data_IF_022520927636
#
_entry.id   IF_022520927636
#
_cell.length_a   1.000
_cell.length_b   1.000
_cell.length_c   1.000
_cell.angle_alpha   90.00
_cell.angle_beta   90.00
_cell.angle_gamma   90.00
#
_symmetry.space_group_name_H-M   'P 1'
#
loop_
_entity.id
_entity.type
_entity.pdbx_description
1 polymer ?
#
# COMPACT_ATOMS: atom_id res chain seq x y z
N UNK A 1 -34.35 -1.56 -74.97
CA UNK A 1 -34.83 -2.91 -74.07
C UNK A 1 -34.41 -3.44 -72.61
N UNK A 2 -34.86 -2.38 -72.06
CA UNK A 2 -34.50 -2.75 -70.14
C UNK A 2 -35.75 -3.39 -69.24
N UNK A 3 -35.10 -4.57 -68.90
CA UNK A 3 -35.68 -5.15 -67.68
C UNK A 3 -36.06 -5.15 -66.56
N UNK A 4 -36.79 -4.63 -66.43
CA UNK A 4 -37.53 -4.51 -64.71
C UNK A 4 -37.31 -5.15 -63.50
N UNK A 5 -36.88 -5.65 -62.37
CA UNK A 5 -37.32 -5.97 -61.22
C UNK A 5 -37.51 -7.15 -60.96
N UNK A 6 -36.71 -8.14 -60.65
CA UNK A 6 -37.09 -8.84 -59.45
C UNK A 6 -36.76 -8.37 -57.72
N UNK A 7 -37.75 -8.03 -57.47
CA UNK A 7 -37.62 -7.86 -55.67
C UNK A 7 -37.79 -8.75 -54.97
N UNK A 8 -36.59 -9.15 -54.88
CA UNK A 8 -36.50 -10.45 -53.13
C UNK A 8 -36.91 -9.96 -52.28
N UNK A 9 -38.09 -10.39 -52.09
CA UNK A 9 -38.81 -10.43 -50.61
C UNK A 9 -37.92 -11.44 -50.07
N UNK A 10 -37.39 -10.66 -49.14
CA UNK A 10 -36.59 -11.20 -47.67
C UNK A 10 -37.67 -12.22 -46.81
N UNK A 11 -37.17 -13.61 -46.39
CA UNK A 11 -38.37 -13.85 -45.47
C UNK A 11 -38.35 -13.56 -44.48
N UNK A 12 -39.60 -13.23 -43.80
CA UNK A 12 -39.74 -12.87 -42.37
C UNK A 12 -39.56 -14.02 -41.62
N UNK A 13 -38.39 -14.43 -40.68
CA UNK A 13 -38.41 -15.21 -40.14
C UNK A 13 -39.51 -14.70 -38.73
N UNK A 14 -40.32 -15.46 -38.37
CA UNK A 14 -41.05 -15.56 -37.07
C UNK A 14 -39.88 -15.66 -36.54
N UNK A 15 -39.58 -15.16 -35.33
CA UNK A 15 -38.67 -15.45 -34.36
C UNK A 15 -40.00 -16.47 -33.31
N UNK A 16 -39.54 -17.26 -32.55
CA UNK A 16 -40.71 -17.82 -31.76
C UNK A 16 -40.40 -17.36 -30.71
N UNK A 17 -41.74 -17.24 -30.21
CA UNK A 17 -42.07 -16.67 -28.93
C UNK A 17 -41.14 -17.00 -27.40
N UNK A 18 -40.69 -18.36 -27.37
CA UNK A 18 -39.31 -18.84 -25.96
C UNK A 18 -38.34 -17.82 -26.19
N UNK A 19 -37.44 -17.46 -27.21
CA UNK A 19 -36.51 -16.73 -27.77
C UNK A 19 -36.57 -15.48 -26.91
N UNK A 20 -37.61 -15.09 -26.90
CA UNK A 20 -37.60 -13.74 -26.22
C UNK A 20 -37.49 -13.61 -24.88
N UNK A 21 -37.75 -14.71 -24.18
CA UNK A 21 -38.05 -14.68 -23.06
C UNK A 21 -37.00 -15.77 -22.38
N UNK A 22 -36.91 -16.69 -23.00
CA UNK A 22 -35.29 -17.50 -22.46
C UNK A 22 -33.90 -17.04 -22.73
N UNK A 23 -33.54 -16.02 -23.07
CA UNK A 23 -32.80 -15.53 -23.46
C UNK A 23 -32.05 -14.42 -22.41
N UNK A 24 -32.78 -14.10 -21.91
CA UNK A 24 -32.71 -12.96 -20.56
C UNK A 24 -32.69 -13.60 -19.44
N UNK A 25 -33.31 -14.84 -18.99
CA UNK A 25 -32.92 -15.64 -17.54
C UNK A 25 -31.39 -16.31 -18.09
N UNK A 26 -31.38 -16.92 -19.02
CA UNK A 26 -30.02 -17.14 -19.07
C UNK A 26 -29.21 -16.82 -18.92
N UNK A 27 -29.07 -15.42 -19.48
CA UNK A 27 -27.94 -14.16 -19.27
C UNK A 27 -27.98 -13.49 -17.64
N UNK A 28 -29.15 -13.49 -17.02
CA UNK A 28 -29.16 -13.26 -15.56
C UNK A 28 -28.39 -14.32 -14.80
N UNK A 29 -28.91 -15.77 -15.14
CA UNK A 29 -28.09 -17.00 -14.56
C UNK A 29 -26.61 -17.28 -14.59
N UNK A 30 -26.02 -16.81 -16.07
CA UNK A 30 -24.83 -16.78 -16.51
C UNK A 30 -23.89 -15.58 -15.63
N UNK A 31 -24.36 -14.60 -15.58
CA UNK A 31 -24.26 -13.13 -14.40
C UNK A 31 -24.11 -13.12 -13.25
N UNK A 32 -25.20 -14.14 -12.63
CA UNK A 32 -25.01 -14.59 -11.27
C UNK A 32 -23.86 -14.91 -11.06
N UNK A 33 -24.07 -16.51 -12.05
CA UNK A 33 -22.24 -17.36 -11.98
C UNK A 33 -21.52 -16.46 -12.04
N UNK A 34 -21.03 -15.59 -12.90
CA UNK A 34 -19.87 -15.02 -13.37
C UNK A 34 -19.58 -14.37 -11.84
N UNK A 35 -20.83 -13.63 -11.24
CA UNK A 35 -20.43 -12.55 -9.69
C UNK A 35 -20.32 -13.38 -8.71
N UNK A 36 -20.90 -14.78 -8.55
CA UNK A 36 -20.96 -15.49 -7.40
C UNK A 36 -19.15 -16.47 -7.69
N UNK A 37 -18.49 -16.90 -8.82
CA UNK A 37 -17.13 -17.14 -8.65
C UNK A 37 -16.34 -16.16 -8.29
N UNK A 38 -16.91 -14.98 -8.85
CA UNK A 38 -15.79 -13.91 -8.56
C UNK A 38 -15.77 -13.23 -7.38
N UNK A 39 -16.68 -13.47 -6.45
CA UNK A 39 -16.82 -13.46 -5.14
C UNK A 39 -15.86 -14.40 -4.05
N UNK A 40 -16.57 -15.63 -4.89
CA UNK A 40 -14.92 -16.85 -4.15
C UNK A 40 -14.13 -16.60 -4.30
N UNK A 41 -13.48 -16.52 -5.59
CA UNK A 41 -12.02 -16.49 -6.06
C UNK A 41 -11.02 -15.50 -5.87
N UNK A 42 -11.98 -14.12 -5.44
CA UNK A 42 -11.48 -12.49 -5.18
C UNK A 42 -11.89 -12.21 -3.53
N UNK A 43 -12.06 -13.48 -2.68
CA UNK A 43 -12.11 -13.26 -1.38
C UNK A 43 -10.61 -12.69 -1.26
N UNK A 44 -10.10 -11.63 -0.55
CA UNK A 44 -8.84 -11.48 0.35
C UNK A 44 -8.70 -12.73 0.98
N UNK A 45 -7.23 -12.82 0.87
CA UNK A 45 -7.21 -14.37 2.07
C UNK A 45 -7.39 -13.59 3.58
N UNK A 46 -8.42 -14.21 4.10
CA UNK A 46 -8.88 -13.67 5.69
C UNK A 46 -7.30 -14.23 5.97
N UNK A 47 -6.82 -12.91 6.63
CA UNK A 47 -5.24 -13.10 7.11
C UNK A 47 -6.21 -14.04 8.86
N UNK A 48 -6.07 -14.55 9.71
CA UNK A 48 -6.15 -15.12 10.45
C UNK A 48 -5.08 -14.47 10.94
N UNK A 49 -5.08 -13.36 11.61
CA UNK A 49 -4.54 -13.10 12.45
C UNK A 49 -4.01 -14.17 13.28
N UNK A 50 -2.51 -14.20 13.72
CA UNK A 50 -2.47 -15.09 14.77
C UNK A 50 -2.91 -14.65 16.43
N UNK A 51 -4.17 -14.75 16.70
CA UNK A 51 -4.92 -14.56 17.90
C UNK A 51 -3.62 -14.50 18.96
N UNK A 52 -2.34 -14.42 18.81
CA UNK A 52 -1.48 -14.43 20.29
C UNK A 52 -1.41 -13.27 20.48
N UNK A 53 -1.82 -12.65 22.09
CA UNK A 53 -1.69 -11.13 22.26
C UNK A 53 -0.16 -10.90 21.88
N UNK A 54 0.34 -9.74 20.81
CA UNK A 54 1.07 -9.20 20.24
C UNK A 54 1.42 -9.31 21.94
N UNK A 55 3.25 -9.29 21.96
CA UNK A 55 3.74 -8.56 22.85
C UNK A 55 3.79 -6.91 23.13
N UNK A 56 2.93 -6.97 24.50
CA UNK A 56 2.25 -5.47 24.36
C UNK A 56 4.13 -4.77 24.85
N UNK A 57 4.42 -4.14 23.91
CA UNK A 57 5.67 -3.21 24.25
C UNK A 57 5.52 -2.43 25.39
N UNK A 58 5.86 -2.40 26.83
CA UNK A 58 6.06 -1.34 27.79
C UNK A 58 6.40 0.03 26.72
N UNK A 59 6.36 1.19 26.89
CA UNK A 59 6.76 2.48 27.04
C UNK A 59 7.92 2.56 27.46
N UNK A 60 9.41 2.93 26.69
CA UNK A 60 10.26 3.12 27.34
C UNK A 60 10.55 4.54 27.73
N UNK A 61 11.16 4.71 29.17
CA UNK A 61 11.58 5.87 29.07
C UNK A 61 11.80 6.82 28.08
N UNK A 62 11.55 8.14 28.17
CA UNK A 62 12.03 9.09 26.50
C UNK A 62 13.37 8.97 26.61
N UNK A 63 14.17 9.40 27.76
CA UNK A 63 15.83 9.53 27.87
C UNK A 63 16.24 8.31 27.62
N UNK A 64 15.53 6.54 27.33
CA UNK A 64 15.88 5.54 26.36
C UNK A 64 15.70 5.60 25.32
N UNK A 65 14.72 6.34 24.42
CA UNK A 65 14.53 6.99 22.89
C UNK A 65 15.88 7.94 22.22
N UNK A 66 15.57 8.78 23.24
CA UNK A 66 16.70 9.90 23.04
C UNK A 66 18.21 10.19 21.90
N UNK A 67 18.77 10.22 21.15
CA UNK A 67 20.03 10.00 20.57
C UNK A 67 19.54 9.72 18.61
N UNK A 68 20.83 9.19 18.42
CA UNK A 68 21.35 8.84 16.72
C UNK A 68 20.83 7.05 17.07
N UNK A 69 19.99 6.81 16.06
CA UNK A 69 19.85 5.25 15.82
C UNK A 69 20.22 5.24 14.34
N UNK A 70 20.98 4.04 13.98
CA UNK A 70 21.49 3.73 12.86
C UNK A 70 21.43 1.68 12.56
N UNK A 71 20.64 2.00 11.51
CA UNK A 71 20.83 0.66 10.71
C UNK A 71 20.58 -0.10 10.07
N UNK A 72 20.27 -1.13 9.12
CA UNK A 72 20.03 -1.80 8.03
C UNK A 72 18.77 -2.16 7.59
N UNK A 73 17.74 -1.32 6.75
CA UNK A 73 16.59 -1.97 6.77
C UNK A 73 16.33 -3.06 5.27
N UNK A 74 15.80 -4.26 5.46
CA UNK A 74 15.60 -5.16 4.50
C UNK A 74 14.39 -4.78 3.84
N UNK A 75 14.67 -4.79 2.23
CA UNK A 75 12.88 -4.25 1.48
C UNK A 75 12.14 -5.65 1.82
N UNK A 76 11.42 -5.60 2.29
CA UNK A 76 10.11 -6.55 2.12
C UNK A 76 9.14 -6.78 1.27
N UNK A 77 8.74 -5.68 0.88
CA UNK A 77 7.39 -5.18 0.17
C UNK A 77 7.48 -4.02 -0.67
N UNK A 78 7.36 -4.41 -1.88
CA UNK A 78 7.47 -3.17 -2.84
C UNK A 78 6.33 -3.39 -4.11
N UNK A 79 6.00 -2.32 -4.40
CA UNK A 79 5.22 -2.27 -5.47
C UNK A 79 4.98 -0.97 -6.35
N UNK A 80 4.45 -0.80 -7.44
CA UNK A 80 4.65 0.29 -8.62
C UNK A 80 6.22 0.77 -8.78
N UNK A 81 7.12 -0.09 -8.36
CA UNK A 81 8.31 0.39 -8.93
C UNK A 81 9.04 -1.02 -10.06
N UNK A 82 9.93 -0.57 -10.94
CA UNK A 82 10.85 -1.92 -11.58
C UNK A 82 11.57 -3.03 -10.95
N UNK A 83 11.31 -4.31 -11.20
CA UNK A 83 11.57 -4.74 -10.18
C UNK A 83 13.20 -4.58 -9.92
N UNK A 84 13.86 -3.81 -10.10
CA UNK A 84 15.50 -3.35 -10.10
C UNK A 84 15.08 -2.63 -9.09
N UNK A 85 14.35 -2.21 -8.59
CA UNK A 85 14.41 -0.83 -7.16
C UNK A 85 13.37 -1.43 -6.36
N UNK A 86 13.10 -2.74 -6.74
CA UNK A 86 12.23 -3.94 -5.38
C UNK A 86 13.41 -4.61 -4.94
N UNK A 87 14.71 -4.08 -4.33
CA UNK A 87 15.92 -5.11 -4.25
C UNK A 87 16.61 -4.09 -3.15
N UNK A 88 17.22 -4.71 -2.42
CA UNK A 88 18.16 -4.51 -1.67
C UNK A 88 18.19 -4.48 -0.58
N UNK A 89 19.11 -3.62 -0.01
CA UNK A 89 18.68 -3.00 2.09
C UNK A 89 19.36 -1.34 1.47
N UNK A 90 18.71 -0.68 2.91
CA UNK A 90 18.87 0.58 2.83
C UNK A 90 18.94 0.97 4.11
N UNK A 91 20.26 1.81 4.43
CA UNK A 91 20.79 2.36 5.35
C UNK A 91 19.49 3.20 6.13
N UNK A 92 19.10 2.62 7.26
CA UNK A 92 18.00 4.07 8.42
C UNK A 92 18.91 4.50 9.10
N UNK A 93 19.17 6.04 9.32
CA UNK A 93 19.18 6.63 10.42
C UNK A 93 18.26 7.27 11.06
N UNK A 94 17.56 7.78 12.13
CA UNK A 94 16.82 8.12 13.19
C UNK A 94 17.44 9.29 13.78
N UNK A 95 17.10 10.45 14.21
CA UNK A 95 17.65 11.30 15.37
C UNK A 95 16.36 11.53 15.89
N UNK A 96 16.26 11.04 17.21
CA UNK A 96 15.05 11.24 18.14
C UNK A 96 15.75 11.96 19.20
N UNK A 97 14.57 13.23 19.36
CA UNK A 97 14.75 14.35 20.09
C UNK A 97 13.88 14.51 21.37
N UNK A 98 13.95 14.14 22.68
CA UNK A 98 12.81 14.36 23.83
C UNK A 98 13.22 15.59 24.41
N UNK A 99 12.76 16.59 23.88
CA UNK A 99 12.48 17.74 24.79
C UNK A 99 11.41 18.16 25.69
N UNK A 100 10.44 17.23 25.04
CA UNK A 100 8.95 17.19 25.89
C UNK A 100 8.21 15.84 25.45
N UNK A 101 7.33 15.55 25.74
CA UNK A 101 6.07 14.30 25.41
C UNK A 101 5.05 14.51 24.59
N UNK A 102 5.08 14.51 23.12
CA UNK A 102 6.25 12.97 22.75
C UNK A 102 7.65 13.46 22.67
N UNK A 103 8.18 12.52 22.38
CA UNK A 103 9.08 12.80 21.42
C UNK A 103 9.21 12.77 19.85
N UNK A 104 10.33 13.50 19.51
CA UNK A 104 10.57 13.88 17.93
C UNK A 104 11.36 13.15 17.26
N UNK A 105 10.96 12.64 16.31
CA UNK A 105 11.88 11.95 15.14
C UNK A 105 11.86 12.27 13.54
N UNK A 106 13.45 12.44 13.29
CA UNK A 106 14.01 12.66 11.88
C UNK A 106 14.53 11.84 11.30
N UNK A 107 13.57 10.97 10.46
CA UNK A 107 14.85 9.87 9.54
C UNK A 107 15.81 10.39 8.35
N UNK A 108 16.92 9.97 8.39
CA UNK A 108 17.83 10.42 7.87
C UNK A 108 18.34 11.98 7.92
N UNK A 109 17.66 13.03 7.70
CA UNK A 109 18.17 13.98 7.37
C UNK A 109 16.56 15.08 7.16
N UNK A 110 16.93 16.63 8.10
CA UNK A 110 15.81 17.56 8.46
C UNK A 110 14.82 17.86 7.12
N UNK A 111 15.36 17.16 6.08
CA UNK A 111 14.14 17.57 4.67
C UNK A 111 13.13 16.48 4.99
N UNK A 112 13.03 15.41 5.60
CA UNK A 112 12.08 14.94 5.98
C UNK A 112 11.16 15.01 7.33
N UNK A 113 11.73 16.36 7.85
CA UNK A 113 11.23 16.81 8.80
C UNK A 113 10.73 16.29 9.89
N UNK A 114 10.50 16.53 11.43
CA UNK A 114 10.31 16.13 12.68
C UNK A 114 8.91 16.22 13.38
N UNK A 115 8.31 14.86 12.69
CA UNK A 115 6.98 14.95 13.29
C UNK A 115 7.28 14.19 14.81
N UNK A 116 5.68 14.10 15.44
CA UNK A 116 5.61 13.53 16.82
C UNK A 116 6.02 12.33 16.72
N UNK A 117 6.86 11.43 17.71
CA UNK A 117 6.87 10.09 17.66
C UNK A 117 5.89 9.50 19.00
N UNK A 118 4.84 8.90 18.68
CA UNK A 118 3.80 8.12 19.59
C UNK A 118 4.18 6.68 20.18
N UNK A 119 3.70 6.72 21.00
CA UNK A 119 3.70 5.17 21.54
C UNK A 119 1.80 5.06 21.41
N UNK A 120 1.67 3.81 20.43
CA UNK A 120 0.30 3.27 20.34
C UNK A 120 0.53 1.74 20.22
N UNK A 121 -0.47 1.12 20.98
CA UNK A 121 -0.68 -0.08 20.63
C UNK A 121 0.66 -1.19 20.68
N UNK A 122 1.73 -0.68 21.77
CA UNK A 122 2.70 -1.74 21.79
C UNK A 122 3.72 -0.73 21.28
N UNK A 123 3.71 -0.03 20.02
CA UNK A 123 4.73 0.57 19.59
C UNK A 123 4.82 1.96 19.08
N UNK A 124 5.96 2.10 18.64
CA UNK A 124 6.10 3.92 18.57
C UNK A 124 6.36 3.86 17.01
N UNK A 125 5.53 5.10 16.62
CA UNK A 125 4.78 5.84 15.33
C UNK A 125 4.98 6.91 15.13
N UNK A 126 5.32 7.19 14.19
CA UNK A 126 5.43 8.37 13.25
C UNK A 126 5.33 8.61 11.81
N UNK A 127 4.79 9.84 11.49
CA UNK A 127 4.78 9.85 9.74
C UNK A 127 5.31 11.34 9.29
N UNK A 128 5.59 11.05 8.01
CA UNK A 128 5.50 12.41 7.45
C UNK A 128 5.85 12.28 6.11
N UNK A 129 5.99 13.78 5.21
CA UNK A 129 5.83 13.85 4.00
C UNK A 129 7.39 13.51 3.55
N UNK A 130 7.54 12.58 2.71
CA UNK A 130 8.96 12.54 1.58
C UNK A 130 8.96 13.79 1.17
N UNK A 131 10.51 14.17 0.84
CA UNK A 131 11.36 15.38 0.57
C UNK A 131 10.53 15.19 -1.03
N UNK A 132 10.55 16.18 -1.86
CA UNK A 132 9.95 16.25 -3.73
C UNK A 132 10.90 15.73 -4.14
N UNK A 133 11.81 15.88 -3.98
CA UNK A 133 13.13 15.89 -4.89
C UNK A 133 13.15 14.31 -4.66
N UNK A 134 12.74 13.47 -3.09
CA UNK A 134 13.08 12.20 -3.40
C UNK A 134 11.57 11.39 -3.96
N UNK A 135 10.53 12.05 -3.36
CA UNK A 135 9.65 11.56 -4.00
C UNK A 135 9.42 10.91 -5.76
N UNK A 136 8.39 9.93 -5.68
CA UNK A 136 8.15 9.61 -7.04
C UNK A 136 7.99 10.29 -7.95
N UNK A 137 7.86 10.04 -9.34
CA UNK A 137 7.68 11.33 -10.32
C UNK A 137 6.63 10.58 -11.33
N UNK A 138 5.96 11.17 -11.43
CA UNK A 138 4.60 11.39 -12.58
C UNK A 138 4.44 12.18 -13.74
N UNK A 139 4.76 11.54 -15.08
CA UNK A 139 5.12 12.64 -16.44
C UNK A 139 5.75 13.95 -15.83
N UNK A 140 6.81 13.35 -15.02
CA UNK A 140 7.72 14.53 -14.96
C UNK A 140 7.69 15.84 -13.16
N UNK A 141 6.66 15.28 -13.22
CA UNK A 141 6.41 16.06 -11.79
C UNK A 141 6.29 15.24 -10.22
N UNK A 142 6.90 15.72 -9.31
CA UNK A 142 6.95 14.79 -8.45
C UNK A 142 5.49 14.57 -7.32
N UNK A 143 5.12 13.62 -7.24
CA UNK A 143 3.92 12.94 -6.59
C UNK A 143 4.04 13.18 -5.51
N UNK A 144 3.24 13.23 -4.65
CA UNK A 144 2.70 13.47 -2.79
C UNK A 144 2.99 12.35 -2.24
N UNK A 145 4.25 11.82 -1.53
CA UNK A 145 4.70 10.33 -0.93
C UNK A 145 5.14 10.99 0.56
N UNK A 146 4.19 9.90 1.61
CA UNK A 146 4.11 9.76 2.96
C UNK A 146 5.34 8.61 3.24
N UNK A 147 6.40 8.87 4.27
CA UNK A 147 6.80 8.00 4.84
C UNK A 147 6.39 7.40 6.64
N UNK A 148 6.46 6.20 6.48
CA UNK A 148 5.98 5.87 8.33
C UNK A 148 6.79 5.39 9.02
N UNK A 149 6.79 4.96 10.10
CA UNK A 149 7.50 4.77 11.10
C UNK A 149 6.83 3.95 12.09
N UNK A 150 7.26 2.50 12.28
CA UNK A 150 6.57 1.53 13.29
C UNK A 150 7.51 0.45 14.09
N UNK A 151 7.86 0.91 15.16
CA UNK A 151 8.71 0.48 16.03
C UNK A 151 8.52 -0.27 17.17
N UNK A 152 9.13 -1.08 18.15
CA UNK A 152 9.12 -1.30 18.86
C UNK A 152 10.97 -1.41 19.27
N UNK A 153 11.03 -1.15 21.03
CA UNK A 153 12.21 -0.90 21.18
C UNK A 153 12.22 -1.77 22.86
N UNK A 154 13.23 -2.76 22.23
CA UNK A 154 13.50 -3.71 22.95
C UNK A 154 14.67 -3.78 23.43
N UNK A 155 15.54 -4.24 24.55
CA UNK A 155 17.42 -4.94 25.05
C UNK A 155 18.08 -3.19 24.06
N UNK A 156 18.00 -2.50 24.27
CA UNK A 156 18.51 -1.61 23.62
C UNK A 156 18.43 -1.02 22.50
N UNK A 157 17.54 -1.39 21.17
CA UNK A 157 17.61 -1.63 20.00
C UNK A 157 16.70 -1.11 19.73
N UNK A 158 15.78 -0.32 18.13
CA UNK A 158 14.79 -0.04 17.97
C UNK A 158 14.53 -1.34 17.09
N UNK A 159 13.08 -2.01 16.63
CA UNK A 159 13.01 -2.96 15.85
C UNK A 159 11.69 -2.62 15.15
N UNK A 160 11.64 -2.84 13.55
CA UNK A 160 10.41 -2.83 13.08
C UNK A 160 10.34 -2.60 11.51
N UNK A 161 9.45 -1.55 11.15
CA UNK A 161 9.26 -1.01 9.67
C UNK A 161 9.55 0.31 9.67
N UNK A 162 10.54 0.14 8.45
CA UNK A 162 10.16 2.21 8.19
C UNK A 162 9.84 1.60 6.33
N UNK A 163 8.64 2.84 6.16
CA UNK A 163 7.71 2.47 4.59
C UNK A 163 7.36 3.81 4.13
N UNK A 164 7.52 4.11 2.58
CA UNK A 164 7.46 5.06 2.08
C UNK A 164 6.09 4.57 1.02
N UNK A 165 4.78 5.54 1.26
CA UNK A 165 3.91 5.39 -0.03
C UNK A 165 3.31 6.68 -0.49
N UNK A 166 3.26 6.41 -2.02
CA UNK A 166 2.60 8.14 -2.62
C UNK A 166 1.24 7.79 -1.83
N UNK A 167 0.74 8.92 -1.52
CA UNK A 167 -0.57 9.51 -1.06
C UNK A 167 -1.65 9.10 -1.62
N UNK A 168 -2.23 9.63 -3.13
CA UNK A 168 -2.78 9.28 -3.77
C UNK A 168 -2.26 8.74 -5.59
N UNK A 169 -3.26 7.76 -5.65
CA UNK A 169 -2.96 6.94 -6.67
C UNK A 169 -3.50 8.16 -7.89
N UNK A 170 -2.43 8.67 -8.94
CA UNK A 170 -2.69 8.81 -10.11
C UNK A 170 -2.29 8.33 -11.24
N UNK A 171 -2.74 8.72 -12.32
CA UNK A 171 -2.29 8.01 -13.62
C UNK A 171 -0.92 6.79 -13.67
N UNK A 172 -0.52 7.40 -12.98
CA UNK A 172 0.97 6.63 -12.65
C UNK A 172 1.00 5.77 -11.69
N UNK A 173 -0.43 5.39 -10.97
CA UNK A 173 -0.57 4.52 -9.80
C UNK A 173 -0.51 4.42 -8.77
N UNK A 174 -0.55 4.02 -8.13
CA UNK A 174 0.15 3.68 -6.58
C UNK A 174 1.66 3.43 -6.24
N UNK A 175 2.18 4.41 -5.62
CA UNK A 175 3.92 3.00 -5.27
C UNK A 175 3.96 2.86 -3.75
N UNK A 176 4.55 1.97 -3.67
CA UNK A 176 5.04 1.61 -2.09
C UNK A 176 6.15 0.71 -1.68
N UNK A 177 7.33 1.12 -0.71
CA UNK A 177 7.91 0.53 -0.08
C UNK A 177 8.25 0.45 1.00
N UNK A 178 8.19 -1.35 1.63
CA UNK A 178 8.47 -1.33 3.02
C UNK A 178 10.14 -1.79 3.04
N UNK A 179 11.15 -1.54 4.64
CA UNK A 179 11.92 -2.06 5.18
C UNK A 179 11.67 -2.69 6.23
N UNK A 180 11.91 -3.66 6.61
CA UNK A 180 12.12 -4.31 8.09
C UNK A 180 13.76 -3.53 8.62
N UNK A 181 13.54 -3.08 9.82
CA UNK A 181 14.73 -2.55 10.72
C UNK A 181 15.07 -2.84 11.50
N UNK A 182 16.49 -2.57 11.52
CA UNK A 182 17.07 -2.88 13.36
C UNK A 182 17.87 -2.06 13.41
N UNK A 183 17.53 -1.03 14.25
CA UNK A 183 18.40 -0.18 14.62
C UNK A 183 19.44 -0.10 15.81
N UNK A 184 20.50 0.45 15.69
CA UNK A 184 21.10 -0.14 16.84
C UNK A 184 21.92 1.87 17.92
N UNK A 185 21.71 2.14 18.66
CA UNK A 185 22.30 3.36 19.24
C UNK A 185 23.39 4.09 18.78
N UNK A 186 23.69 5.19 18.11
CA UNK A 186 25.58 4.96 18.19
C UNK A 186 25.75 5.46 19.37
#
# INVERSE_FOLDING_TARGET
MTDPGRSFRAPQGRTPRWAVVGFPLAFIALVGLVVAVHAVVHQPPVITQPSGPLPSGSAVPSSALAGEWIGEGALTDCAGFDDEDCRGTRSITLTVVCSGTPCRVTPFDDTYGSPPLRFEDGSYRAAGPVPAELAPTCGGSPTGAQWRLDLTAADGRLSGAYAESTIQGFDCGATWLRWVVTLERE
#
